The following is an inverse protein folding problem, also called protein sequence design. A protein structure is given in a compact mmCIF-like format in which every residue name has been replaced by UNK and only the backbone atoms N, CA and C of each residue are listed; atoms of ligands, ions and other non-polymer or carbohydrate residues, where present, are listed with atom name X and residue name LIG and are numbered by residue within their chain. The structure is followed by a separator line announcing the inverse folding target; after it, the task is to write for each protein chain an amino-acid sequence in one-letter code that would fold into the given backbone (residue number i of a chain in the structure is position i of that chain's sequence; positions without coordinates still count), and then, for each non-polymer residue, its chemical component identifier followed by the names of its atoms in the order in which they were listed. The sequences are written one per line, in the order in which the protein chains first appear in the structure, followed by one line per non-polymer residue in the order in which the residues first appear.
data_IF_375685892688
#
_entry.id   IF_375685892688
#
_cell.length_a   1.000
_cell.length_b   1.000
_cell.length_c   1.000
_cell.angle_alpha   90.00
_cell.angle_beta   90.00
_cell.angle_gamma   90.00
#
_symmetry.space_group_name_H-M   'P 1'
#
loop_
_entity.id
_entity.type
_entity.pdbx_description
1 polymer ?
#
# COMPACT_ATOMS: atom_id res chain seq x y z
N UNK A 1 -30.73 -18.94 71.29
CA UNK A 1 -31.13 -18.46 69.67
C UNK A 1 -30.59 -17.58 68.93
N UNK A 2 -29.15 -18.19 68.13
CA UNK A 2 -28.61 -17.05 67.26
C UNK A 2 -27.25 -17.17 68.04
N UNK A 3 -26.48 -17.34 66.74
CA UNK A 3 -26.07 -16.91 65.81
C UNK A 3 -24.91 -17.59 65.22
N UNK A 4 -24.74 -18.59 64.83
CA UNK A 4 -22.91 -18.81 64.10
C UNK A 4 -23.35 -19.31 62.32
N UNK A 5 -24.27 -18.52 61.47
CA UNK A 5 -24.18 -19.04 60.23
C UNK A 5 -23.48 -17.64 59.23
N UNK A 6 -22.64 -16.38 59.65
CA UNK A 6 -23.08 -15.38 58.97
C UNK A 6 -21.36 -15.58 58.77
N UNK A 7 -20.26 -16.28 59.51
CA UNK A 7 -19.17 -16.44 58.67
C UNK A 7 -18.36 -16.99 57.87
N UNK A 8 -19.52 -18.26 57.45
CA UNK A 8 -19.00 -19.07 56.21
C UNK A 8 -19.74 -18.19 54.70
N UNK A 9 -21.20 -17.35 54.96
CA UNK A 9 -21.33 -16.68 54.01
C UNK A 9 -20.45 -16.08 53.43
N UNK A 10 -20.11 -15.19 54.43
CA UNK A 10 -19.23 -13.98 53.80
C UNK A 10 -17.54 -14.64 53.29
N UNK A 11 -17.25 -15.92 53.15
CA UNK A 11 -16.39 -16.24 52.96
C UNK A 11 -16.87 -16.89 51.53
N UNK A 12 -17.43 -17.21 51.28
CA UNK A 12 -17.82 -17.56 49.93
C UNK A 12 -18.23 -16.49 49.07
N UNK A 13 -18.81 -15.63 49.40
CA UNK A 13 -18.39 -13.54 48.63
C UNK A 13 -17.38 -13.59 48.37
N UNK A 14 -16.28 -13.92 48.97
CA UNK A 14 -14.75 -12.95 49.35
C UNK A 14 -14.17 -14.21 48.10
N UNK A 15 -14.50 -15.38 48.30
CA UNK A 15 -13.87 -16.19 47.32
C UNK A 15 -14.52 -15.97 45.68
N UNK A 16 -15.95 -16.16 45.85
CA UNK A 16 -16.39 -15.43 44.54
C UNK A 16 -15.91 -14.23 44.00
N UNK A 17 -15.66 -12.84 44.77
CA UNK A 17 -14.76 -11.89 44.37
C UNK A 17 -13.58 -11.78 43.69
N UNK A 18 -13.33 -12.37 44.98
CA UNK A 18 -11.34 -13.09 44.24
C UNK A 18 -11.10 -14.06 42.40
N UNK A 19 -11.78 -14.44 42.60
CA UNK A 19 -12.49 -15.01 41.32
C UNK A 19 -12.65 -14.65 40.18
N UNK A 20 -13.76 -14.18 40.33
CA UNK A 20 -13.98 -12.36 39.35
C UNK A 20 -12.82 -11.47 38.65
N UNK A 21 -12.69 -11.58 39.82
CA UNK A 21 -11.55 -10.13 40.07
C UNK A 21 -10.28 -10.93 39.29
N UNK A 22 -10.02 -12.05 39.50
CA UNK A 22 -8.76 -13.04 38.75
C UNK A 22 -9.05 -13.16 36.75
N UNK A 23 -10.18 -13.69 36.83
CA UNK A 23 -10.78 -13.71 35.38
C UNK A 23 -10.89 -12.63 35.09
N UNK A 24 -11.12 -11.25 35.56
CA UNK A 24 -10.71 -9.96 35.12
C UNK A 24 -9.86 -9.58 34.25
N UNK A 25 -9.00 -9.76 35.51
CA UNK A 25 -7.21 -9.46 35.33
C UNK A 25 -6.41 -10.19 34.08
N UNK A 26 -7.12 -11.63 34.17
CA UNK A 26 -6.50 -12.90 33.26
C UNK A 26 -6.87 -11.91 31.64
N UNK A 27 -8.18 -11.66 31.38
CA UNK A 27 -9.00 -11.42 30.22
C UNK A 27 -7.84 -9.67 29.60
N UNK A 28 -8.04 -9.21 30.73
CA UNK A 28 -7.27 -7.65 30.65
C UNK A 28 -6.00 -7.96 30.14
N UNK A 29 -4.78 -8.64 30.93
CA UNK A 29 -4.05 -9.15 30.43
C UNK A 29 -3.76 -10.14 28.79
N UNK A 30 -4.72 -10.74 28.73
CA UNK A 30 -4.83 -11.34 27.00
C UNK A 30 -4.88 -10.69 26.23
N UNK A 31 -5.95 -9.30 26.19
CA UNK A 31 -6.20 -8.50 25.20
C UNK A 31 -4.65 -7.94 25.36
N UNK A 32 -4.20 -7.82 26.26
CA UNK A 32 -3.09 -7.35 26.29
C UNK A 32 -1.79 -7.42 25.26
N UNK A 33 -1.93 -8.99 25.09
CA UNK A 33 -0.95 -9.37 24.82
C UNK A 33 -1.01 -10.37 24.05
N UNK A 34 -2.47 -9.75 22.94
CA UNK A 34 -2.72 -10.23 21.53
C UNK A 34 -2.11 -9.49 20.74
N UNK A 35 -1.95 -8.49 20.34
CA UNK A 35 -0.87 -7.10 19.89
C UNK A 35 0.35 -7.62 19.61
N UNK A 36 1.21 -8.37 20.68
CA UNK A 36 2.33 -8.52 21.50
C UNK A 36 2.66 -9.84 19.95
N UNK A 37 1.75 -10.92 20.03
CA UNK A 37 2.05 -11.83 19.06
C UNK A 37 1.93 -11.36 17.55
N UNK A 38 1.17 -10.58 17.02
CA UNK A 38 1.10 -9.59 15.77
C UNK A 38 2.25 -8.91 15.46
N UNK A 39 3.07 -8.39 16.60
CA UNK A 39 4.80 -8.24 16.33
C UNK A 39 5.94 -9.07 15.53
N UNK A 40 5.82 -10.49 15.82
CA UNK A 40 6.49 -11.24 15.69
C UNK A 40 6.59 -12.01 14.35
N UNK A 41 5.72 -11.32 13.36
CA UNK A 41 5.69 -11.80 11.45
C UNK A 41 6.29 -10.77 11.17
N UNK A 42 7.45 -9.99 10.83
CA UNK A 42 8.39 -9.67 9.70
C UNK A 42 9.98 -9.80 10.40
N UNK A 43 10.51 -10.66 10.59
CA UNK A 43 11.74 -10.87 10.38
C UNK A 43 11.58 -12.44 9.40
N UNK A 44 12.61 -12.72 9.14
CA UNK A 44 12.98 -13.91 8.17
C UNK A 44 12.06 -13.52 6.22
N UNK A 45 12.64 -13.32 5.70
CA UNK A 45 13.81 -13.44 4.91
C UNK A 45 14.51 -12.85 3.76
N UNK A 46 15.57 -11.23 4.14
CA UNK A 46 16.17 -11.00 3.51
C UNK A 46 17.23 -11.42 3.25
N UNK A 47 17.55 -12.57 2.10
CA UNK A 47 18.46 -12.92 1.35
C UNK A 47 18.44 -11.86 0.37
N UNK A 48 19.57 -10.97 0.38
CA UNK A 48 20.02 -10.66 -0.63
C UNK A 48 20.10 -11.23 -2.05
N UNK A 49 18.90 -11.49 -2.50
CA UNK A 49 19.48 -12.16 -4.09
C UNK A 49 19.86 -11.21 -4.70
N UNK A 50 21.40 -11.55 -5.42
CA UNK A 50 22.60 -11.08 -6.46
C UNK A 50 21.30 -11.13 -7.28
N UNK A 51 21.39 -9.88 -7.80
CA UNK A 51 20.31 -9.92 -9.31
C UNK A 51 21.24 -10.35 -9.80
N UNK A 52 20.55 -12.08 -10.56
CA UNK A 52 21.07 -12.06 -11.65
C UNK A 52 20.96 -10.95 -12.80
N UNK A 53 22.02 -10.95 -13.12
CA UNK A 53 21.88 -9.96 -14.43
C UNK A 53 20.92 -10.07 -15.43
N UNK A 54 19.74 -9.51 -15.52
CA UNK A 54 18.74 -9.74 -16.09
C UNK A 54 19.01 -9.94 -17.58
N UNK A 55 19.26 -11.10 -17.91
CA UNK A 55 19.55 -11.57 -19.47
C UNK A 55 18.28 -11.10 -20.31
N UNK A 56 18.22 -10.39 -20.71
CA UNK A 56 17.76 -10.16 -22.42
C UNK A 56 16.90 -10.88 -22.41
N UNK A 57 15.35 -10.80 -22.10
CA UNK A 57 14.41 -11.71 -22.30
C UNK A 57 12.97 -10.80 -21.48
N UNK A 58 12.87 -9.91 -21.82
CA UNK A 58 11.63 -8.77 -21.82
C UNK A 58 11.46 -8.14 -23.51
N UNK A 59 11.31 -8.89 -24.48
CA UNK A 59 10.98 -8.09 -25.41
C UNK A 59 9.28 -8.45 -25.44
N UNK A 60 8.52 -7.51 -24.65
CA UNK A 60 7.11 -7.87 -24.70
C UNK A 60 6.51 -6.41 -24.79
N UNK A 61 7.13 -5.90 -25.65
CA UNK A 61 5.86 -4.53 -26.40
C UNK A 61 4.61 -4.70 -26.76
N UNK A 62 3.54 -4.44 -26.46
CA UNK A 62 3.66 -2.91 -26.06
C UNK A 62 3.78 -2.96 -24.56
N UNK A 63 4.41 -1.68 -23.93
CA UNK A 63 4.66 -1.59 -22.54
C UNK A 63 3.39 -0.44 -22.13
N UNK A 64 3.00 -1.28 -21.29
CA UNK A 64 1.16 -0.45 -20.71
C UNK A 64 1.50 -0.17 -19.52
N UNK A 65 1.88 1.33 -19.44
CA UNK A 65 2.17 2.12 -18.41
C UNK A 65 0.42 2.71 -17.98
N UNK A 66 0.10 2.52 -16.82
CA UNK A 66 -1.17 3.35 -16.46
C UNK A 66 -0.57 4.44 -14.90
N UNK A 67 -1.01 5.70 -15.70
CA UNK A 67 -0.98 6.62 -14.82
C UNK A 67 -2.00 7.20 -14.00
N UNK A 68 -1.93 7.05 -12.60
CA UNK A 68 -3.28 7.98 -11.87
C UNK A 68 -2.39 8.89 -11.19
N UNK A 69 -3.21 9.72 -11.49
CA UNK A 69 -3.44 11.50 -10.91
C UNK A 69 -4.92 11.88 -11.37
N UNK A 70 -5.53 12.75 -10.41
CA UNK A 70 -6.76 13.42 -10.31
C UNK A 70 -6.68 14.34 -12.05
N UNK A 71 -8.08 14.01 -12.32
CA UNK A 71 -8.38 15.32 -13.47
C UNK A 71 -8.76 16.31 -12.76
N UNK A 72 -9.11 16.94 -11.96
CA UNK A 72 -9.39 17.77 -11.36
C UNK A 72 -8.30 18.50 -10.31
N UNK A 73 -8.41 19.93 -10.37
CA UNK A 73 -7.38 20.75 -9.30
C UNK A 73 -8.70 20.35 -8.24
N UNK A 74 -8.49 19.76 -7.30
CA UNK A 74 -8.86 19.32 -6.14
C UNK A 74 -7.69 20.01 -4.91
N UNK A 75 -7.77 21.44 -4.64
CA UNK A 75 -6.65 21.65 -4.10
C UNK A 75 -6.33 21.79 -2.75
N UNK A 76 -6.42 20.61 -2.42
CA UNK A 76 -5.93 20.07 -0.72
C UNK A 76 -4.38 19.34 -0.82
N UNK A 77 -3.80 20.23 -0.31
CA UNK A 77 -2.10 20.78 -0.40
C UNK A 77 -2.03 19.15 0.56
N UNK A 78 -2.72 18.61 1.22
CA UNK A 78 -2.77 17.44 2.16
C UNK A 78 -2.42 16.15 1.49
N UNK A 79 -3.83 16.30 0.20
CA UNK A 79 -3.32 14.83 -0.31
C UNK A 79 -2.33 15.32 -1.72
N UNK A 80 -2.29 16.34 -2.58
CA UNK A 80 -1.84 16.32 -3.79
C UNK A 80 -0.94 18.18 -3.20
N UNK A 81 0.05 17.89 -2.62
CA UNK A 81 0.99 19.12 -2.43
C UNK A 81 1.75 19.73 -3.51
N UNK A 82 1.54 18.98 -4.65
CA UNK A 82 2.45 19.54 -5.70
C UNK A 82 1.58 20.17 -6.91
N UNK A 83 0.04 19.57 -6.32
CA UNK A 83 -0.78 19.80 -7.57
C UNK A 83 -0.70 19.55 -8.77
N UNK A 84 -0.28 18.12 -9.09
CA UNK A 84 -0.19 17.26 -10.04
C UNK A 84 -1.66 16.96 -10.80
N UNK A 85 -1.84 16.89 -12.15
CA UNK A 85 -3.21 16.23 -12.41
C UNK A 85 -3.18 15.97 -13.90
N UNK A 86 -4.06 14.87 -13.90
CA UNK A 86 -3.51 14.43 -15.56
C UNK A 86 -3.26 15.53 -16.62
N UNK A 87 -4.00 16.53 -16.67
CA UNK A 87 -3.54 17.58 -18.03
C UNK A 87 -2.19 18.49 -17.50
N UNK A 88 -1.43 18.17 -16.75
CA UNK A 88 -0.01 18.73 -16.42
C UNK A 88 0.64 17.89 -16.53
N UNK A 89 0.47 16.84 -16.30
CA UNK A 89 1.27 15.46 -16.27
C UNK A 89 1.63 15.28 -17.83
N UNK A 90 0.11 15.11 -18.83
CA UNK A 90 0.13 14.47 -20.32
C UNK A 90 1.16 15.22 -20.62
N UNK A 91 1.84 16.40 -20.79
CA UNK A 91 2.41 17.60 -21.64
C UNK A 91 4.14 16.99 -21.82
N UNK A 92 4.23 16.45 -20.10
CA UNK A 92 5.82 16.21 -19.67
C UNK A 92 5.31 14.96 -20.62
N UNK A 93 4.69 13.76 -20.38
CA UNK A 93 4.97 12.56 -20.80
C UNK A 93 5.12 12.54 -22.99
N UNK A 94 4.06 12.90 -23.07
CA UNK A 94 4.01 13.60 -24.75
C UNK A 94 5.34 13.57 -25.39
N UNK A 95 6.10 14.49 -24.75
CA UNK A 95 7.43 14.75 -25.15
C UNK A 95 8.86 13.87 -24.49
N UNK A 96 8.55 13.72 -23.52
CA UNK A 96 9.29 12.18 -22.86
C UNK A 96 9.21 11.29 -24.16
N UNK A 97 8.47 10.90 -24.35
CA UNK A 97 8.01 9.67 -25.62
C UNK A 97 8.38 10.10 -26.88
N UNK A 98 7.99 11.53 -27.20
CA UNK A 98 8.50 11.98 -28.51
C UNK A 98 10.29 11.70 -28.54
N UNK A 99 11.11 12.41 -27.21
CA UNK A 99 12.22 12.34 -27.31
C UNK A 99 12.95 10.77 -27.32
N UNK A 100 12.57 9.84 -26.50
CA UNK A 100 12.50 8.41 -26.69
C UNK A 100 12.60 8.21 -27.83
N UNK A 101 11.71 8.02 -28.43
CA UNK A 101 11.34 7.67 -30.02
C UNK A 101 12.34 8.49 -31.06
N UNK A 102 12.16 9.27 -30.99
CA UNK A 102 12.77 10.07 -32.46
C UNK A 102 13.91 10.75 -32.06
N UNK A 103 14.69 11.17 -30.91
CA UNK A 103 15.20 11.82 -30.87
C UNK A 103 16.80 10.90 -30.45
N UNK A 104 16.34 10.26 -29.26
CA UNK A 104 17.00 9.20 -28.74
C UNK A 104 16.90 8.15 -29.77
N UNK A 105 15.95 7.50 -30.50
CA UNK A 105 15.89 6.10 -31.05
C UNK A 105 16.12 4.57 -30.12
N UNK A 106 15.56 4.51 -28.37
CA UNK A 106 15.61 4.03 -27.94
C UNK A 106 14.78 2.71 -27.62
N UNK A 107 13.39 3.04 -27.80
CA UNK A 107 12.61 2.10 -28.10
C UNK A 107 11.63 2.22 -29.54
N UNK A 108 11.66 1.52 -30.58
CA UNK A 108 10.82 1.50 -31.52
C UNK A 108 9.50 2.32 -31.08
N UNK A 109 8.77 2.69 -32.34
CA UNK A 109 7.69 3.30 -32.50
C UNK A 109 6.37 1.92 -31.86
N UNK A 110 5.30 2.63 -31.27
CA UNK A 110 4.16 1.78 -30.90
C UNK A 110 5.03 0.57 -29.74
N UNK A 111 6.09 1.40 -28.88
CA UNK A 111 6.40 0.66 -28.16
C UNK A 111 5.71 0.14 -26.22
N UNK A 112 5.44 1.50 -26.25
CA UNK A 112 4.36 1.87 -25.20
C UNK A 112 3.62 3.01 -25.31
N UNK A 113 2.35 2.33 -24.15
CA UNK A 113 1.10 3.04 -24.10
C UNK A 113 0.73 3.38 -22.50
N UNK A 114 0.01 4.54 -22.53
CA UNK A 114 0.19 5.52 -21.65
C UNK A 114 -1.91 5.52 -21.31
N UNK A 115 -2.06 4.70 -20.14
CA UNK A 115 -3.42 4.73 -19.73
C UNK A 115 -3.41 5.77 -18.76
N UNK A 116 -4.41 6.92 -18.56
CA UNK A 116 -4.11 8.15 -17.85
C UNK A 116 -5.89 7.97 -16.93
N UNK A 117 -5.78 7.37 -15.48
CA UNK A 117 -7.15 7.30 -14.66
C UNK A 117 -7.22 8.40 -13.42
N UNK A 118 -8.24 8.70 -13.48
CA UNK A 118 -8.71 9.63 -13.00
C UNK A 118 -8.71 8.98 -11.26
N UNK A 119 -8.02 9.76 -10.34
CA UNK A 119 -8.09 9.00 -8.86
C UNK A 119 -8.79 9.89 -7.77
N UNK A 120 -9.53 10.63 -8.36
CA UNK A 120 -10.18 11.62 -7.61
C UNK A 120 -9.74 12.58 -6.37
N UNK A 121 -8.32 11.96 -6.23
CA UNK A 121 -7.44 12.19 -4.91
C UNK A 121 -8.25 11.53 -3.63
N UNK A 122 -8.77 10.12 -4.24
CA UNK A 122 -9.49 9.37 -3.10
C UNK A 122 -8.57 7.88 -2.67
N UNK A 123 -8.95 7.17 -1.58
CA UNK A 123 -7.91 6.55 -1.08
C UNK A 123 -8.54 4.89 -1.61
N UNK A 124 -9.94 5.02 -1.79
CA UNK A 124 -10.54 4.06 -2.57
C UNK A 124 -10.48 3.85 -4.22
N UNK A 125 -10.85 5.29 -4.58
CA UNK A 125 -11.40 5.09 -6.08
C UNK A 125 -10.02 4.67 -6.73
N UNK A 126 -8.47 5.70 -6.33
CA UNK A 126 -7.63 5.36 -7.13
C UNK A 126 -6.90 4.17 -7.41
N UNK A 127 -7.26 3.27 -5.84
CA UNK A 127 -6.35 2.04 -5.60
C UNK A 127 -7.31 1.00 -6.91
N UNK A 128 -8.88 1.27 -6.30
CA UNK A 128 -9.79 0.14 -7.52
C UNK A 128 -9.36 0.05 -8.84
N UNK A 129 -9.23 1.57 -9.40
CA UNK A 129 -8.72 1.28 -10.98
C UNK A 129 -7.40 0.77 -11.15
N UNK A 130 -6.54 0.61 -10.64
CA UNK A 130 -5.50 0.04 -10.68
C UNK A 130 -5.05 -0.99 -10.34
N UNK A 131 -6.07 -1.38 -9.74
CA UNK A 131 -6.29 -2.56 -9.36
C UNK A 131 -7.10 -3.61 -10.49
N UNK A 132 -7.79 -3.04 -11.12
CA UNK A 132 -8.80 -3.37 -12.67
C UNK A 132 -7.77 -3.12 -13.62
N UNK A 133 -7.08 -2.51 -13.37
CA UNK A 133 -5.79 -2.89 -14.84
C UNK A 133 -5.31 -3.96 -14.52
N UNK A 134 -4.76 -4.65 -13.63
CA UNK A 134 -4.40 -5.58 -12.87
C UNK A 134 -5.05 -6.90 -13.00
N UNK A 135 -6.24 -6.85 -12.94
CA UNK A 135 -7.27 -7.92 -13.12
C UNK A 135 -7.27 -7.85 -14.64
N UNK A 136 -7.19 -7.04 -14.95
CA UNK A 136 -7.62 -6.32 -16.97
C UNK A 136 -5.93 -7.46 -17.42
N UNK A 137 -5.16 -7.24 -16.95
CA UNK A 137 -3.54 -7.37 -17.69
C UNK A 137 -3.07 -6.29 -18.43
N UNK A 138 -3.80 -5.13 -18.18
CA UNK A 138 -3.71 -3.91 -18.87
C UNK A 138 -2.64 -2.72 -18.75
N UNK A 139 -1.57 -3.57 -17.48
CA UNK A 139 -0.77 -2.81 -16.50
C UNK A 139 0.26 -3.49 -16.19
N UNK A 140 1.66 -3.05 -17.18
CA UNK A 140 2.76 -3.69 -16.70
C UNK A 140 3.61 -2.46 -15.54
N UNK A 141 3.26 -1.40 -15.60
CA UNK A 141 3.95 -0.23 -14.77
C UNK A 141 3.11 0.93 -14.46
N UNK A 142 2.88 1.52 -12.82
CA UNK A 142 2.26 2.32 -12.27
C UNK A 142 3.32 3.10 -11.81
N UNK A 143 2.23 4.64 -12.43
CA UNK A 143 2.85 5.70 -12.03
C UNK A 143 1.78 6.56 -11.74
N UNK A 144 2.77 7.94 -10.97
CA UNK A 144 1.55 8.98 -10.45
C UNK A 144 1.35 8.72 -8.98
N UNK A 145 0.26 8.78 -8.91
CA UNK A 145 -0.89 8.54 -7.31
C UNK A 145 -0.25 9.34 -6.22
N UNK A 146 -0.53 11.12 -6.37
CA UNK A 146 0.17 11.69 -5.33
C UNK A 146 -0.68 11.59 -3.79
N UNK A 147 -1.98 11.03 -3.46
CA UNK A 147 -2.09 11.03 -2.57
C UNK A 147 -1.74 9.43 -1.41
N UNK A 148 -0.96 10.00 -0.68
CA UNK A 148 -0.22 9.07 0.40
C UNK A 148 -1.02 7.41 0.96
N UNK A 149 -2.18 7.55 0.91
CA UNK A 149 -3.08 6.67 1.17
C UNK A 149 -3.67 5.98 0.26
N UNK A 150 -3.82 6.44 -0.65
CA UNK A 150 -4.40 5.72 -2.24
C UNK A 150 -2.42 5.03 -2.44
N UNK A 151 -1.58 5.56 -2.47
CA UNK A 151 -0.73 5.17 -2.95
C UNK A 151 0.62 3.80 -2.39
N UNK A 152 -0.25 3.63 -0.91
CA UNK A 152 0.81 2.87 0.18
C UNK A 152 0.01 1.45 0.02
N UNK A 153 -1.00 1.43 -0.23
CA UNK A 153 -1.61 0.02 -0.28
C UNK A 153 -1.24 -0.81 -2.04
N UNK A 154 -1.70 0.04 -2.66
CA UNK A 154 -0.85 -0.20 -4.05
C UNK A 154 0.38 -0.77 -3.90
N UNK A 155 1.58 -0.01 -3.67
CA UNK A 155 3.22 0.12 -3.42
C UNK A 155 3.08 -1.43 -2.48
N UNK A 156 2.52 -1.79 -1.56
CA UNK A 156 1.97 -3.16 -0.73
C UNK A 156 1.70 -4.18 -1.80
N UNK A 157 0.90 -4.33 -2.46
CA UNK A 157 0.65 -4.96 -2.85
C UNK A 157 0.82 -5.61 -4.46
N UNK A 158 1.29 -4.21 -5.17
CA UNK A 158 1.82 -4.27 -6.57
C UNK A 158 3.49 -5.25 -6.33
N UNK A 159 4.07 -5.84 -5.09
CA UNK A 159 5.35 -6.55 -5.06
C UNK A 159 4.66 -7.95 -5.59
N UNK A 160 3.41 -8.40 -5.06
CA UNK A 160 3.04 -9.95 -5.21
C UNK A 160 2.25 -9.77 -6.65
N UNK A 161 2.25 -9.13 -7.43
CA UNK A 161 1.55 -9.05 -8.93
C UNK A 161 2.24 -10.11 -10.02
N UNK A 162 1.65 -10.85 -10.41
CA UNK A 162 2.34 -11.64 -11.03
C UNK A 162 3.49 -12.02 -11.26
N UNK A 163 4.52 -12.68 -11.82
CA UNK A 163 5.84 -12.89 -11.70
C UNK A 163 7.16 -12.03 -11.54
N UNK A 164 7.32 -10.94 -10.49
CA UNK A 164 8.33 -10.60 -10.48
C UNK A 164 7.76 -9.07 -9.87
N UNK A 165 6.05 -8.61 -9.60
CA UNK A 165 5.80 -7.61 -9.23
C UNK A 165 5.39 -6.54 -10.11
N UNK A 166 4.70 -5.89 -10.21
CA UNK A 166 4.24 -4.36 -10.85
C UNK A 166 5.06 -2.97 -10.19
N UNK A 167 5.86 -2.81 -10.96
CA UNK A 167 6.38 -1.51 -10.54
C UNK A 167 5.70 -0.34 -10.02
N UNK A 168 5.88 0.12 -9.04
CA UNK A 168 4.94 1.86 -9.11
C UNK A 168 6.04 2.61 -9.01
N UNK A 169 5.95 4.17 -9.90
CA UNK A 169 6.87 5.34 -9.29
C UNK A 169 5.78 6.51 -9.05
N UNK A 170 6.26 6.96 -7.83
CA UNK A 170 5.78 8.28 -7.82
C UNK A 170 6.80 9.58 -7.77
N UNK A 171 6.05 10.36 -8.33
CA UNK A 171 7.31 11.47 -8.12
C UNK A 171 7.02 12.66 -6.82
N UNK A 172 5.80 12.46 -6.54
CA UNK A 172 4.87 13.82 -5.39
C UNK A 172 4.97 13.32 -4.21
N UNK A 173 5.27 11.55 -3.94
CA UNK A 173 5.02 11.26 -1.98
C UNK A 173 6.17 11.72 -1.55
N UNK A 174 6.75 12.52 -0.72
CA UNK A 174 7.55 12.75 0.01
C UNK A 174 7.15 11.99 1.31
N UNK A 175 7.65 11.62 1.60
CA UNK A 175 7.74 10.67 2.91
C UNK A 175 8.59 10.08 3.43
N UNK A 176 8.98 11.12 4.50
CA UNK A 176 10.49 10.40 5.45
C UNK A 176 10.58 8.72 5.42
N UNK A 177 9.40 8.19 5.46
CA UNK A 177 9.35 7.00 5.76
C UNK A 177 9.41 5.50 4.46
N UNK A 178 9.17 6.22 3.09
CA UNK A 178 9.39 5.41 2.09
C UNK A 178 10.53 4.50 1.98
N UNK A 179 11.95 5.72 2.82
CA UNK A 179 13.44 5.02 2.96
C UNK A 179 13.45 4.20 4.02
N UNK A 180 13.75 2.94 3.88
CA UNK A 180 13.82 1.86 5.23
C UNK A 180 15.50 2.25 5.64
N UNK A 181 15.49 2.60 7.13
CA UNK A 181 17.10 2.09 7.53
C UNK A 181 17.67 0.53 8.24
#
# INVERSE_FOLDING_TARGET
MYNNNNNNNNNYYYLIFILKFFNFFFFLFLLLILPLLSIKQQQQHHNQRKHPLISSKFNKFPLNIVVGLPSDFNDNPLRNPYKLSISKAQPVFDVAIEDIIIKFKILPSNSLFIAYEDTQLSDAIGPQKIVNHYCNKTVDVVMGMPYVFALAPIARMSQFWGIGGVPVFTTTVLIINLNNK
#
